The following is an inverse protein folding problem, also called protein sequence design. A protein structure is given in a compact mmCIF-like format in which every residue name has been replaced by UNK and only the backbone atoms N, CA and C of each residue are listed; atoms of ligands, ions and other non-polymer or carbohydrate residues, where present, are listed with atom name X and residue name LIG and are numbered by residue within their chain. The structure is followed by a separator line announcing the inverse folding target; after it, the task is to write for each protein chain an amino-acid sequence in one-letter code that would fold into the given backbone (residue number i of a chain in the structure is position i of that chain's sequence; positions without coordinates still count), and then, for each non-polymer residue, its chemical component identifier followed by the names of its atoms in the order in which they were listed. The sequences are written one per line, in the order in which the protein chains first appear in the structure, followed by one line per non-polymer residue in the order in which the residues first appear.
data_IF_833496292303
#
_entry.id   IF_833496292303
#
_cell.length_a   1.000
_cell.length_b   1.000
_cell.length_c   1.000
_cell.angle_alpha   90.00
_cell.angle_beta   90.00
_cell.angle_gamma   90.00
#
_symmetry.space_group_name_H-M   'P 1'
#
loop_
_entity.id
_entity.type
_entity.pdbx_description
1 polymer ?
#
# COMPACT_ATOMS: atom_id res chain seq x y z
N UNK A 1 17.19 -5.17 11.54
CA UNK A 1 16.89 -4.45 12.39
C UNK A 1 15.09 -3.66 12.88
N UNK A 2 14.55 -3.40 14.09
CA UNK A 2 13.08 -3.05 13.66
C UNK A 2 13.24 -1.50 13.08
N UNK A 3 12.22 -1.03 12.39
CA UNK A 3 11.64 0.33 11.59
C UNK A 3 10.55 1.01 12.34
N UNK A 4 9.90 0.50 13.14
CA UNK A 4 8.63 1.00 13.76
C UNK A 4 8.82 1.00 15.20
N UNK A 5 9.06 2.36 16.27
CA UNK A 5 9.30 2.22 17.81
C UNK A 5 7.77 2.73 18.49
N UNK A 6 7.19 1.91 19.06
CA UNK A 6 6.33 2.89 19.81
C UNK A 6 6.51 2.55 21.01
N UNK A 7 6.23 4.25 21.76
CA UNK A 7 6.45 4.08 23.43
C UNK A 7 4.59 4.85 23.62
N UNK A 8 4.43 3.94 24.45
CA UNK A 8 3.18 3.70 25.25
C UNK A 8 2.62 4.32 26.29
N UNK A 9 1.74 4.95 26.75
CA UNK A 9 1.41 5.89 28.21
C UNK A 9 0.83 4.54 29.09
N UNK A 10 0.18 3.38 28.80
CA UNK A 10 0.05 2.23 29.18
C UNK A 10 0.33 0.78 28.25
N UNK A 11 0.02 -0.35 28.96
CA UNK A 11 0.23 -1.41 28.69
C UNK A 11 -1.12 -2.01 27.36
N UNK A 12 -2.06 -1.69 27.98
CA UNK A 12 -3.45 -2.16 26.51
C UNK A 12 -3.16 -1.16 25.31
N UNK A 13 -2.64 -0.05 25.60
CA UNK A 13 -2.62 1.09 24.38
C UNK A 13 -1.44 0.28 23.83
N UNK A 14 -0.49 -0.13 24.49
CA UNK A 14 1.33 -0.68 23.48
C UNK A 14 0.10 -2.04 23.20
N UNK A 15 -0.45 -3.04 23.51
CA UNK A 15 -0.94 -4.16 22.57
C UNK A 15 -2.05 -3.64 21.62
N UNK A 16 -2.59 -2.73 21.98
CA UNK A 16 -3.90 -2.15 20.55
C UNK A 16 -2.88 -2.00 19.37
N UNK A 17 -1.53 -0.97 19.72
CA UNK A 17 -0.84 -0.71 18.84
C UNK A 17 -0.02 -1.76 18.33
N UNK A 18 0.52 -3.00 18.33
CA UNK A 18 0.83 -4.15 18.36
C UNK A 18 0.03 -5.00 17.01
N UNK A 19 -1.08 -5.05 17.55
CA UNK A 19 -2.32 -5.73 16.91
C UNK A 19 -2.55 -5.05 15.42
N UNK A 20 -2.80 -3.63 15.71
CA UNK A 20 -3.03 -3.24 14.67
C UNK A 20 -2.26 -3.57 13.06
N UNK A 21 -0.82 -3.28 13.85
CA UNK A 21 0.84 -3.49 12.88
C UNK A 21 0.60 -4.90 12.44
N UNK A 22 0.08 -6.42 13.38
CA UNK A 22 0.13 -7.29 12.84
C UNK A 22 -0.87 -7.68 11.74
N UNK A 23 -2.09 -7.13 12.17
CA UNK A 23 -3.18 -7.47 10.90
C UNK A 23 -2.28 -6.94 9.30
N UNK A 24 -1.20 -6.09 9.36
CA UNK A 24 -0.57 -5.88 8.22
C UNK A 24 0.81 -6.35 7.80
N UNK A 25 0.76 -7.85 8.75
CA UNK A 25 1.70 -8.57 8.78
C UNK A 25 3.16 -7.88 8.81
N UNK A 26 3.29 -7.29 9.32
CA UNK A 26 4.28 -6.63 10.59
C UNK A 26 4.40 -7.45 11.32
N UNK A 27 5.80 -7.55 11.55
CA UNK A 27 6.26 -8.30 12.68
C UNK A 27 6.58 -8.05 13.88
N UNK A 28 5.62 -7.97 15.21
CA UNK A 28 5.83 -7.32 15.93
C UNK A 28 6.62 -7.90 17.23
N UNK A 29 7.23 -7.02 18.47
CA UNK A 29 7.10 -7.66 19.69
C UNK A 29 7.04 -6.28 20.86
N UNK A 30 6.14 -7.17 21.80
CA UNK A 30 5.85 -6.13 22.83
C UNK A 30 6.66 -6.16 23.97
N UNK A 31 7.56 -5.73 24.21
CA UNK A 31 8.49 -5.37 25.05
C UNK A 31 7.82 -5.49 26.90
N UNK A 32 8.29 -6.75 27.37
CA UNK A 32 7.80 -6.23 29.23
C UNK A 32 8.77 -5.92 29.86
N UNK A 33 9.80 -6.82 29.69
CA UNK A 33 11.15 -6.87 30.57
C UNK A 33 12.54 -7.45 29.26
N UNK A 34 13.26 -5.90 29.47
CA UNK A 34 14.31 -5.84 28.92
C UNK A 34 15.33 -6.79 28.95
N UNK A 35 14.82 -7.78 27.91
CA UNK A 35 15.80 -9.35 26.98
C UNK A 35 16.76 -9.18 25.74
N UNK A 36 16.59 -7.73 25.11
CA UNK A 36 17.27 -7.45 23.86
C UNK A 36 16.76 -8.64 23.09
N UNK A 37 15.34 -8.76 23.00
CA UNK A 37 14.68 -9.82 21.81
C UNK A 37 14.38 -9.34 20.73
N UNK A 38 14.35 -7.93 20.27
CA UNK A 38 14.31 -7.43 19.20
C UNK A 38 14.70 -7.82 18.10
N UNK A 39 16.01 -8.46 17.71
CA UNK A 39 16.54 -8.03 16.44
C UNK A 39 15.87 -9.22 15.34
N UNK A 40 14.62 -9.63 15.76
CA UNK A 40 13.66 -10.09 14.27
C UNK A 40 12.50 -9.78 13.64
N UNK A 41 12.69 -8.15 14.57
CA UNK A 41 11.26 -8.04 14.75
C UNK A 41 11.03 -6.23 13.73
N UNK A 42 9.66 -6.10 13.10
CA UNK A 42 10.11 -5.12 12.68
C UNK A 42 9.37 -3.72 13.70
N UNK A 43 8.41 -4.22 14.04
CA UNK A 43 8.06 -2.90 15.77
C UNK A 43 8.37 -3.77 16.51
N UNK A 44 8.67 -2.35 17.61
CA UNK A 44 8.38 -2.82 18.73
C UNK A 44 7.55 -1.91 19.84
N UNK A 45 7.08 -2.34 20.61
CA UNK A 45 5.86 -1.22 21.36
C UNK A 45 6.52 -1.75 22.76
N UNK A 46 6.69 -0.45 23.43
CA UNK A 46 7.48 -0.34 24.85
C UNK A 46 5.93 0.20 25.62
N UNK A 47 5.67 0.04 27.06
CA UNK A 47 4.55 0.69 27.86
C UNK A 47 5.71 1.58 28.94
N UNK A 48 5.20 2.46 29.22
CA UNK A 48 5.99 3.20 30.09
C UNK A 48 5.43 3.31 31.66
N UNK A 49 3.62 3.32 31.54
CA UNK A 49 3.31 3.07 32.60
C UNK A 49 3.14 4.21 33.34
N UNK A 50 2.86 5.20 32.30
CA UNK A 50 3.23 7.29 32.69
C UNK A 50 1.60 8.20 32.72
N UNK A 51 0.64 7.07 32.17
CA UNK A 51 -0.63 8.08 32.43
C UNK A 51 -0.84 8.83 33.66
N UNK A 52 -1.01 7.96 34.70
CA UNK A 52 -1.50 8.19 36.33
C UNK A 52 -0.16 8.43 36.73
N UNK A 53 0.86 9.04 36.12
CA UNK A 53 2.17 9.62 37.36
C UNK A 53 2.08 11.34 36.88
N UNK A 54 3.46 11.88 37.62
CA UNK A 54 3.95 13.16 37.44
C UNK A 54 3.88 13.74 35.85
N UNK A 55 4.10 14.56 35.51
CA UNK A 55 4.40 15.21 34.33
C UNK A 55 5.47 14.49 33.83
N UNK A 56 6.74 15.40 35.04
CA UNK A 56 7.72 15.12 34.79
C UNK A 56 8.39 14.01 35.07
N UNK A 57 7.43 12.98 35.50
CA UNK A 57 8.05 11.12 35.73
C UNK A 57 8.09 10.72 34.47
N UNK A 58 6.91 11.26 33.87
CA UNK A 58 6.21 10.71 32.51
C UNK A 58 7.03 11.36 31.55
N UNK A 59 7.38 12.49 31.37
CA UNK A 59 8.49 12.92 30.48
C UNK A 59 9.76 12.31 30.58
N UNK A 60 10.39 11.61 32.19
CA UNK A 60 11.90 10.98 32.25
C UNK A 60 11.59 9.68 31.74
N UNK A 61 10.45 8.97 31.84
CA UNK A 61 10.36 7.68 31.29
C UNK A 61 10.47 7.41 29.85
N UNK A 62 9.10 8.31 29.37
CA UNK A 62 9.49 8.42 27.71
C UNK A 62 11.13 8.86 27.57
N UNK A 63 11.39 10.06 27.83
CA UNK A 63 12.39 10.28 27.33
C UNK A 63 13.61 8.95 27.25
N UNK A 64 14.31 8.20 28.73
CA UNK A 64 15.10 7.33 29.03
C UNK A 64 14.51 6.13 27.73
N UNK A 65 13.46 5.57 27.78
CA UNK A 65 12.76 5.01 26.61
C UNK A 65 13.31 5.09 25.20
N UNK A 66 12.60 6.32 24.82
CA UNK A 66 13.09 6.56 23.37
C UNK A 66 14.84 6.53 22.95
N UNK A 67 15.56 7.07 24.16
CA UNK A 67 16.91 6.79 23.97
C UNK A 67 17.31 5.53 23.76
N UNK A 68 17.12 4.52 24.72
CA UNK A 68 17.36 3.08 24.72
C UNK A 68 16.99 2.56 23.64
N UNK A 69 15.51 2.54 22.81
CA UNK A 69 15.74 2.07 21.69
C UNK A 69 15.97 3.13 20.23
N UNK A 70 15.84 4.22 20.16
CA UNK A 70 16.47 4.67 18.91
C UNK A 70 17.42 4.09 18.49
N UNK A 71 17.20 4.22 16.95
CA UNK A 71 18.45 3.98 15.81
C UNK A 71 18.00 4.65 14.54
N UNK A 72 19.23 4.59 14.03
CA UNK A 72 18.93 5.17 12.80
C UNK A 72 18.31 4.59 11.42
N UNK A 73 17.94 3.04 11.64
CA UNK A 73 16.91 2.99 10.93
C UNK A 73 15.49 2.95 10.99
N UNK A 74 15.24 3.66 12.41
CA UNK A 74 13.71 3.54 12.54
C UNK A 74 12.96 4.44 11.73
N UNK A 75 11.98 4.10 10.57
CA UNK A 75 11.04 4.93 9.81
C UNK A 75 10.16 5.31 10.72
N UNK A 76 9.68 5.01 11.65
CA UNK A 76 8.40 5.59 12.22
C UNK A 76 8.31 5.53 13.85
N UNK A 77 8.52 6.58 14.64
CA UNK A 77 8.58 6.77 16.06
C UNK A 77 7.19 7.01 16.43
N UNK A 78 5.95 6.33 17.02
CA UNK A 78 5.10 6.43 17.73
C UNK A 78 5.14 6.73 19.17
N UNK A 79 4.48 8.14 19.81
CA UNK A 79 4.45 8.45 20.79
C UNK A 79 2.59 8.24 20.91
N UNK A 80 2.54 6.57 21.52
CA UNK A 80 1.39 6.10 21.51
C UNK A 80 0.30 6.69 22.51
N UNK A 81 -0.64 7.80 22.21
CA UNK A 81 -1.66 8.66 23.20
C UNK A 81 -2.85 7.71 23.09
N UNK A 82 -3.70 8.27 24.62
CA UNK A 82 -4.80 7.51 24.81
C UNK A 82 -5.93 8.05 23.80
N UNK A 83 -6.80 7.00 23.12
CA UNK A 83 -7.97 7.98 22.07
C UNK A 83 -8.58 8.68 22.35
N UNK A 84 -8.70 8.83 23.87
CA UNK A 84 -9.79 10.02 24.69
C UNK A 84 -9.02 11.39 25.57
N UNK A 85 -7.40 11.00 25.19
CA UNK A 85 -6.65 12.33 25.62
C UNK A 85 -6.26 12.60 27.43
N UNK A 86 -6.49 11.51 27.99
CA UNK A 86 -5.87 10.70 29.08
C UNK A 86 -4.58 10.89 29.18
N UNK A 87 -4.19 11.50 30.10
CA UNK A 87 -2.69 11.11 30.91
C UNK A 87 -1.72 12.63 30.54
N UNK A 88 -0.26 12.58 30.32
CA UNK A 88 0.42 13.62 30.05
C UNK A 88 1.35 13.53 29.27
N UNK A 89 -0.09 14.14 27.59
CA UNK A 89 0.29 13.66 26.61
C UNK A 89 1.40 14.95 25.76
N UNK A 90 1.39 15.86 26.41
CA UNK A 90 2.69 17.15 25.65
C UNK A 90 3.54 16.81 26.34
N UNK A 91 3.42 16.89 27.56
CA UNK A 91 4.99 16.50 28.50
C UNK A 91 5.72 15.13 27.52
N UNK A 92 4.82 13.99 27.78
CA UNK A 92 5.19 12.63 26.43
C UNK A 92 5.93 12.95 25.22
N UNK A 93 4.99 13.82 24.51
CA UNK A 93 5.45 14.25 23.17
C UNK A 93 6.87 15.12 23.22
N UNK A 94 6.90 16.10 24.32
CA UNK A 94 8.03 16.75 24.38
C UNK A 94 9.26 15.92 24.76
N UNK A 95 9.21 15.07 25.44
CA UNK A 95 10.17 13.83 25.71
C UNK A 95 11.32 12.98 24.82
N UNK A 96 9.47 12.66 23.63
CA UNK A 96 10.12 11.90 22.75
C UNK A 96 11.37 12.96 21.70
N UNK A 97 10.81 14.34 21.61
CA UNK A 97 11.15 15.14 20.33
C UNK A 97 13.00 15.04 20.99
N UNK A 98 13.21 15.66 22.18
CA UNK A 98 14.04 15.37 23.25
C UNK A 98 14.94 14.59 23.06
N UNK A 99 14.24 13.29 23.25
CA UNK A 99 15.12 12.41 22.91
C UNK A 99 16.44 12.03 21.65
N UNK A 100 15.41 12.17 20.60
CA UNK A 100 15.52 12.08 19.15
C UNK A 100 16.29 13.12 18.94
N UNK A 101 16.52 14.14 19.91
CA UNK A 101 17.09 15.55 19.55
C UNK A 101 17.46 16.75 18.04
N UNK A 102 16.92 15.59 17.16
CA UNK A 102 16.73 16.52 15.98
C UNK A 102 15.58 17.02 15.77
N UNK A 103 15.52 18.57 15.09
CA UNK A 103 14.68 19.05 14.53
C UNK A 103 13.10 18.71 13.85
N UNK A 104 12.48 17.57 14.70
CA UNK A 104 11.20 17.16 13.91
C UNK A 104 10.01 17.37 14.51
N UNK A 105 9.30 16.95 13.75
CA UNK A 105 7.86 17.50 13.93
C UNK A 105 6.71 16.26 14.36
N UNK A 106 6.02 17.13 15.73
CA UNK A 106 5.01 15.59 15.69
C UNK A 106 3.52 16.23 15.75
N UNK A 107 3.02 15.04 14.95
CA UNK A 107 1.98 14.74 13.99
C UNK A 107 1.17 14.38 15.31
N UNK A 108 -0.13 15.14 15.81
CA UNK A 108 -0.96 14.25 16.50
C UNK A 108 -2.37 14.36 16.02
N UNK A 109 -2.74 13.02 16.51
CA UNK A 109 -4.58 12.95 16.16
C UNK A 109 -5.04 11.72 17.14
N UNK A 110 -5.74 12.45 18.13
CA UNK A 110 -6.16 11.23 19.02
C UNK A 110 -7.13 10.57 18.25
N UNK A 111 -7.91 11.08 17.11
CA UNK A 111 -8.72 10.38 15.83
C UNK A 111 -8.36 8.98 16.02
N UNK A 112 -9.60 7.92 15.82
CA UNK A 112 -9.39 6.43 15.40
C UNK A 112 -11.10 6.71 14.85
N UNK A 113 -10.83 7.03 14.10
CA UNK A 113 -12.57 6.72 13.49
C UNK A 113 -13.43 5.26 13.10
N UNK A 114 -13.01 4.44 13.31
CA UNK A 114 -13.24 3.07 13.18
C UNK A 114 -13.59 2.41 14.59
N UNK A 115 -13.29 3.32 15.34
CA UNK A 115 -13.74 3.11 16.94
C UNK A 115 -14.27 4.10 17.62
N UNK A 116 -15.23 5.17 16.61
CA UNK A 116 -16.04 6.40 16.90
C UNK A 116 -15.57 7.97 17.51
N UNK A 117 -13.83 7.90 17.85
CA UNK A 117 -12.79 8.93 18.30
C UNK A 117 -12.60 9.78 16.75
N UNK A 118 -13.55 11.01 16.72
CA UNK A 118 -13.36 11.98 15.53
C UNK A 118 -12.54 13.23 16.41
N UNK A 119 -11.99 14.16 15.77
CA UNK A 119 -11.49 15.51 15.64
C UNK A 119 -11.59 16.32 15.08
N UNK A 120 -12.71 17.11 15.15
CA UNK A 120 -13.25 18.38 14.01
C UNK A 120 -12.87 19.87 14.91
N UNK A 121 -11.68 20.55 13.92
CA UNK A 121 -11.74 21.98 14.46
C UNK A 121 -11.19 21.38 15.50
N UNK A 122 -10.30 21.05 15.94
CA UNK A 122 -9.29 20.76 17.15
C UNK A 122 -9.84 20.27 18.70
N UNK A 123 -11.20 19.50 18.24
CA UNK A 123 -12.40 19.39 19.44
C UNK A 123 -12.23 17.53 18.93
N UNK A 124 -12.01 16.78 20.06
CA UNK A 124 -12.40 15.28 19.99
C UNK A 124 -13.70 14.81 20.56
N UNK A 125 -14.47 14.23 19.72
CA UNK A 125 -15.08 13.79 20.16
C UNK A 125 -15.56 12.58 20.39
N UNK A 126 -16.39 11.67 21.01
CA UNK A 126 -16.61 10.27 21.31
C UNK A 126 -17.68 9.73 20.83
N UNK A 127 -18.21 9.30 20.06
CA UNK A 127 -19.09 8.64 19.16
C UNK A 127 -20.21 9.88 18.81
N UNK A 128 -19.77 11.01 18.31
CA UNK A 128 -20.21 12.72 18.16
C UNK A 128 -20.61 13.54 19.59
N UNK A 129 -20.18 13.10 20.58
CA UNK A 129 -20.28 13.48 22.08
C UNK A 129 -19.15 14.20 22.09
N UNK A 130 -18.92 15.21 22.94
CA UNK A 130 -16.94 15.67 23.67
C UNK A 130 -17.04 15.34 24.14
N UNK A 131 -15.63 15.00 24.17
CA UNK A 131 -15.23 14.12 25.45
C UNK A 131 -15.04 14.60 26.66
N UNK A 132 -14.97 15.41 27.18
CA UNK A 132 -15.47 16.24 28.15
C UNK A 132 -17.05 15.96 28.45
N UNK A 133 -18.17 15.74 28.11
CA UNK A 133 -19.21 15.20 28.33
C UNK A 133 -19.60 13.81 28.92
N UNK A 134 -18.48 12.84 28.25
CA UNK A 134 -18.38 11.41 28.13
C UNK A 134 -18.13 11.35 30.06
N UNK A 135 -18.31 9.68 30.01
CA UNK A 135 -17.84 9.18 31.49
C UNK A 135 -16.10 9.88 31.60
N UNK A 136 -15.76 10.01 30.60
CA UNK A 136 -14.20 10.07 30.53
C UNK A 136 -14.06 11.50 31.53
N UNK A 137 -14.95 12.48 31.77
CA UNK A 137 -15.03 13.69 32.41
C UNK A 137 -14.70 13.13 33.96
N UNK A 138 -15.34 12.10 34.26
CA UNK A 138 -15.47 11.89 35.63
C UNK A 138 -14.48 10.00 35.92
N UNK A 139 -13.20 9.92 34.92
CA UNK A 139 -12.48 9.39 35.08
C UNK A 139 -11.73 9.33 36.53
N UNK A 140 -11.83 8.06 37.57
CA UNK A 140 -11.15 8.35 39.00
C UNK A 140 -9.07 8.71 38.97
N UNK A 141 -8.59 8.47 37.81
CA UNK A 141 -7.06 9.03 37.74
C UNK A 141 -6.75 10.40 37.08
N UNK A 142 -7.48 10.33 36.12
CA UNK A 142 -7.30 10.66 35.31
C UNK A 142 -8.31 11.82 34.04
N UNK A 143 -9.64 12.87 34.76
CA UNK A 143 -10.89 13.25 34.18
C UNK A 143 -10.25 14.23 33.38
N UNK A 144 -11.05 14.20 32.10
CA UNK A 144 -11.19 14.89 30.69
C UNK A 144 -11.76 15.99 31.09
N UNK A 145 -10.99 17.35 31.18
CA UNK A 145 -11.95 18.47 31.33
C UNK A 145 -12.51 18.95 29.69
N UNK A 146 -11.50 18.94 29.09
CA UNK A 146 -11.31 20.19 28.00
C UNK A 146 -11.18 19.20 26.66
N UNK A 147 -12.03 19.09 25.96
CA UNK A 147 -12.30 18.60 24.55
C UNK A 147 -11.36 19.22 23.76
N UNK A 148 -10.82 20.54 23.12
CA UNK A 148 -10.25 20.84 22.72
C UNK A 148 -8.29 20.35 22.43
N UNK A 149 -8.02 19.79 21.70
CA UNK A 149 -6.91 18.86 22.29
C UNK A 149 -5.63 20.12 22.01
N UNK A 150 -5.94 21.28 21.04
CA UNK A 150 -5.08 21.94 21.38
C UNK A 150 -4.53 22.81 22.50
N UNK A 151 -5.78 22.86 23.12
CA UNK A 151 -5.64 23.50 24.31
C UNK A 151 -5.29 22.85 25.67
N UNK A 152 -5.39 21.60 25.03
CA UNK A 152 -4.81 20.59 26.03
C UNK A 152 -3.83 20.30 26.20
N UNK A 153 -3.26 20.02 24.73
CA UNK A 153 -1.34 19.98 24.82
C UNK A 153 -0.96 21.23 25.18
N UNK A 154 -1.17 22.29 24.80
CA UNK A 154 -0.38 23.96 25.54
C UNK A 154 -0.65 23.51 26.89
N UNK A 155 -0.83 22.87 27.48
CA UNK A 155 -1.34 23.26 28.83
C UNK A 155 0.38 22.24 29.40
N UNK A 156 1.16 21.44 28.52
CA UNK A 156 2.14 20.27 28.85
C UNK A 156 2.80 20.62 27.96
N UNK A 157 2.79 21.50 27.11
CA UNK A 157 3.99 21.16 26.35
C UNK A 157 4.45 22.64 25.80
N UNK A 158 5.79 23.07 25.60
CA UNK A 158 6.69 24.53 25.58
C UNK A 158 6.71 25.00 24.14
N UNK A 159 6.26 23.84 22.96
CA UNK A 159 6.69 23.82 21.51
C UNK A 159 5.56 24.55 21.34
N UNK A 160 5.84 25.21 19.91
CA UNK A 160 4.69 26.01 18.99
C UNK A 160 4.00 24.93 18.33
N UNK A 161 2.65 25.25 18.97
CA UNK A 161 1.42 23.79 17.93
C UNK A 161 0.59 25.12 17.54
N UNK A 162 0.33 24.21 16.31
CA UNK A 162 -0.44 24.63 14.99
C UNK A 162 -1.94 23.48 14.80
N UNK A 163 -2.93 23.50 14.01
CA UNK A 163 -3.90 22.85 13.50
C UNK A 163 -3.57 22.46 12.36
N UNK A 164 -4.23 21.36 11.92
CA UNK A 164 -4.23 20.91 10.63
C UNK A 164 -5.90 20.62 10.71
N UNK A 165 -6.80 21.77 9.84
CA UNK A 165 -7.74 21.35 10.15
C UNK A 165 -8.73 20.81 9.02
N UNK A 166 -10.02 20.37 9.17
CA UNK A 166 -10.71 19.92 8.21
C UNK A 166 -10.75 19.90 7.30
N UNK A 167 -11.09 21.32 6.75
CA UNK A 167 -10.76 21.52 5.43
C UNK A 167 -9.72 21.39 4.11
N UNK A 168 -8.39 21.70 5.09
CA UNK A 168 -6.86 21.12 4.79
C UNK A 168 -7.32 19.24 4.21
N UNK A 169 -7.27 18.70 5.61
CA UNK A 169 -7.43 17.33 5.39
C UNK A 169 -7.80 16.50 4.40
N UNK A 170 -9.22 17.05 4.14
CA UNK A 170 -10.00 17.08 3.01
C UNK A 170 -9.37 16.88 1.69
N UNK A 171 -8.36 17.74 1.18
CA UNK A 171 -7.59 18.09 0.00
C UNK A 171 -6.99 16.91 -0.17
N UNK A 172 -5.91 16.95 -1.23
CA UNK A 172 -4.66 16.28 -1.76
C UNK A 172 -3.53 16.11 -1.09
N UNK A 173 -3.33 15.01 -0.59
CA UNK A 173 -1.91 14.85 0.38
C UNK A 173 -0.51 15.68 -0.12
N UNK A 174 -0.72 16.15 -1.55
CA UNK A 174 0.25 17.62 -2.08
C UNK A 174 0.36 18.67 -1.08
N UNK A 175 -1.13 19.11 -1.05
CA UNK A 175 -1.75 20.23 -0.55
C UNK A 175 -1.49 20.33 1.24
N UNK A 176 -1.70 18.99 1.27
CA UNK A 176 -1.53 19.01 3.16
C UNK A 176 -0.07 18.97 3.06
N UNK A 177 0.59 18.18 2.36
CA UNK A 177 1.91 18.25 2.69
C UNK A 177 2.93 19.73 2.55
N UNK A 178 2.40 20.50 1.74
CA UNK A 178 2.93 22.05 1.51
C UNK A 178 2.66 22.75 3.08
N UNK A 179 1.35 22.41 3.64
CA UNK A 179 0.83 22.80 4.43
C UNK A 179 2.04 22.91 6.05
N UNK A 180 2.01 20.96 5.89
CA UNK A 180 3.14 20.99 6.77
C UNK A 180 4.55 21.73 6.89
N UNK A 181 5.06 21.66 6.00
CA UNK A 181 6.26 22.34 5.10
C UNK A 181 6.13 24.10 5.73
N UNK A 182 5.32 24.74 5.44
CA UNK A 182 5.16 26.25 5.79
C UNK A 182 4.47 25.97 6.94
N UNK A 183 4.12 25.31 7.74
CA UNK A 183 3.85 25.33 9.61
C UNK A 183 5.24 25.02 10.12
N UNK A 184 6.33 23.94 9.43
CA UNK A 184 7.29 23.73 10.20
C UNK A 184 8.35 24.77 10.08
N UNK A 185 8.18 25.29 8.81
CA UNK A 185 9.88 26.49 8.98
C UNK A 185 8.72 27.88 9.59
N UNK A 186 7.99 28.10 9.69
CA UNK A 186 7.27 28.98 10.76
C UNK A 186 7.76 28.92 12.43
N UNK A 187 8.53 27.38 12.43
CA UNK A 187 8.46 27.45 13.68
C UNK A 187 7.82 26.50 14.64
N UNK A 188 6.53 26.30 13.55
CA UNK A 188 5.81 25.04 14.66
C UNK A 188 6.51 23.89 14.79
N UNK A 189 6.39 22.68 15.40
CA UNK A 189 7.00 21.86 16.11
C UNK A 189 5.53 20.68 16.74
N UNK A 190 4.81 20.66 16.52
CA UNK A 190 3.63 19.84 16.87
C UNK A 190 2.04 20.60 15.89
N UNK A 191 1.78 19.57 14.88
CA UNK A 191 0.65 19.65 14.38
C UNK A 191 -0.51 19.06 15.11
N UNK A 192 -1.57 19.44 15.35
CA UNK A 192 -2.55 18.52 15.78
C UNK A 192 -4.15 18.74 14.42
N UNK A 193 -3.95 17.46 13.91
CA UNK A 193 -4.89 17.12 13.07
C UNK A 193 -6.17 16.65 13.06
N UNK A 194 -7.19 17.43 12.41
CA UNK A 194 -8.60 16.67 11.96
C UNK A 194 -8.70 15.39 11.42
N UNK A 195 -9.70 14.86 11.98
CA UNK A 195 -9.68 13.22 11.79
C UNK A 195 -10.67 12.97 12.09
N UNK A 196 -12.12 12.41 11.22
CA UNK A 196 -13.16 11.75 10.82
C UNK A 196 -13.48 10.65 10.50
N UNK A 197 -12.41 10.61 9.05
CA UNK A 197 -12.81 8.99 8.39
C UNK A 197 -11.97 8.40 7.67
N UNK A 198 -11.40 7.15 7.65
CA UNK A 198 -10.50 6.11 6.88
C UNK A 198 -9.63 6.85 6.06
N UNK A 199 -10.05 8.15 4.91
CA UNK A 199 -9.35 8.82 4.03
C UNK A 199 -8.62 9.62 4.67
N UNK A 200 -8.87 10.72 5.54
CA UNK A 200 -8.09 11.63 5.93
C UNK A 200 -6.93 10.74 7.10
N UNK A 201 -6.95 9.51 7.49
CA UNK A 201 -6.07 9.13 8.09
C UNK A 201 -4.90 8.69 6.86
N UNK A 202 -5.71 8.71 5.36
CA UNK A 202 -4.64 8.12 4.39
C UNK A 202 -4.01 9.19 3.82
N UNK A 203 -4.94 10.55 3.68
CA UNK A 203 -4.41 11.88 3.50
C UNK A 203 -3.64 12.30 4.08
N UNK A 204 -3.33 12.20 5.27
CA UNK A 204 -2.54 12.27 6.20
C UNK A 204 -1.35 11.82 6.19
N UNK A 205 -1.29 10.31 6.32
CA UNK A 205 0.04 9.92 6.30
C UNK A 205 0.28 9.95 5.36
N UNK A 206 0.20 9.77 4.22
CA UNK A 206 0.44 10.10 2.49
C UNK A 206 1.54 11.68 2.55
N UNK A 207 1.01 12.47 3.25
CA UNK A 207 1.24 13.70 3.16
C UNK A 207 2.59 14.19 4.07
N UNK A 208 2.67 13.56 5.21
CA UNK A 208 3.72 13.95 5.75
C UNK A 208 4.79 12.71 5.32
N UNK A 209 5.20 11.72 4.62
CA UNK A 209 5.74 10.85 3.58
C UNK A 209 6.57 11.62 2.90
N UNK A 210 5.50 12.69 1.86
CA UNK A 210 5.54 13.25 1.28
C UNK A 210 6.39 14.88 1.17
N UNK A 211 5.92 15.13 2.26
CA UNK A 211 7.10 16.58 3.22
C UNK A 211 8.37 16.50 3.28
N UNK A 212 9.11 14.44 3.30
CA UNK A 212 10.15 14.66 3.87
C UNK A 212 10.81 15.36 5.16
N UNK A 213 10.10 15.77 5.87
CA UNK A 213 10.21 16.24 6.87
C UNK A 213 10.39 15.39 8.01
N UNK A 214 11.38 14.79 8.97
CA UNK A 214 11.85 14.08 10.36
C UNK A 214 10.51 14.13 10.91
N UNK A 215 9.96 13.02 11.12
CA UNK A 215 8.51 13.16 12.38
C UNK A 215 8.62 12.37 13.17
N UNK A 216 7.59 12.39 14.36
CA UNK A 216 6.94 11.35 15.44
C UNK A 216 5.50 11.16 14.92
N UNK A 217 5.30 10.48 15.18
CA UNK A 217 3.48 10.57 15.59
C UNK A 217 2.88 10.52 17.16
N UNK A 218 2.14 11.07 16.96
CA UNK A 218 1.35 10.96 18.18
C UNK A 218 0.01 10.77 18.47
N UNK A 219 -0.38 9.13 18.32
CA UNK A 219 -1.93 9.06 17.64
C UNK A 219 -2.62 7.36 18.79
N UNK A 220 -3.44 7.19 19.07
CA UNK A 220 -4.13 5.74 19.48
C UNK A 220 -3.66 4.84 18.30
N UNK A 221 -2.91 5.22 16.97
CA UNK A 221 -2.20 4.05 16.44
C UNK A 221 -2.56 4.04 14.72
N UNK A 222 -4.07 4.63 14.61
CA UNK A 222 -4.27 4.49 12.84
C UNK A 222 -3.08 4.93 11.89
N UNK A 223 -2.62 6.11 12.15
CA UNK A 223 -1.83 6.99 11.40
C UNK A 223 -0.44 5.67 11.42
N UNK A 224 -0.05 5.67 12.82
CA UNK A 224 1.13 5.19 13.05
C UNK A 224 0.98 3.47 11.81
N UNK A 225 0.00 3.16 12.10
CA UNK A 225 -0.22 1.78 11.50
C UNK A 225 -0.14 1.85 9.90
N UNK A 226 -1.04 3.58 9.04
CA UNK A 226 -1.25 3.23 7.48
C UNK A 226 0.24 3.99 7.10
N UNK A 227 1.15 4.61 8.27
CA UNK A 227 2.34 5.52 7.95
C UNK A 227 3.33 3.95 8.30
N UNK A 228 3.49 3.40 8.84
CA UNK A 228 4.01 1.79 8.52
C UNK A 228 3.82 0.81 7.36
N UNK A 229 2.62 1.12 7.29
CA UNK A 229 2.49 0.57 5.61
C UNK A 229 2.95 0.80 5.13
N UNK A 230 2.77 1.94 4.61
CA UNK A 230 3.73 3.18 3.33
C UNK A 230 4.89 3.34 3.27
N UNK A 231 5.81 3.10 5.06
CA UNK A 231 6.75 3.29 4.46
C UNK A 231 7.84 1.78 5.16
N UNK A 232 7.35 0.80 5.70
CA UNK A 232 7.79 -0.27 6.13
C UNK A 232 7.76 -1.28 5.03
N UNK A 233 6.46 -1.61 4.92
CA UNK A 233 6.08 -2.75 3.78
C UNK A 233 6.27 -2.46 2.53
N UNK A 234 5.76 -1.20 1.91
CA UNK A 234 5.78 -0.79 0.75
C UNK A 234 7.15 -0.55 0.25
N UNK A 235 8.39 -0.33 0.93
CA UNK A 235 9.67 -0.34 1.05
C UNK A 235 10.19 -1.71 1.14
N UNK A 236 9.56 -2.94 1.57
CA UNK A 236 10.05 -4.11 0.90
C UNK A 236 9.86 -4.70 -0.44
N UNK A 237 8.39 -4.61 -0.14
CA UNK A 237 7.68 -4.85 -1.79
C UNK A 237 8.06 -4.03 -2.78
N UNK A 238 8.90 -2.84 -2.90
CA UNK A 238 9.58 -2.14 -3.79
C UNK A 238 11.10 -3.25 -4.08
N UNK A 239 11.62 -3.82 -3.14
CA UNK A 239 12.83 -4.83 -3.40
C UNK A 239 12.72 -5.97 -3.10
N UNK A 240 11.34 -6.66 -3.33
CA UNK A 240 11.11 -7.76 -3.44
C UNK A 240 9.15 -7.93 -4.24
N UNK A 241 9.45 -6.63 -4.79
CA UNK A 241 7.57 -6.39 -5.78
C UNK A 241 7.87 -7.29 -7.34
N UNK A 242 6.97 -8.82 -6.94
CA UNK A 242 6.72 -9.50 -7.76
C UNK A 242 6.83 -8.93 -9.10
N UNK A 243 7.01 -9.56 -10.12
CA UNK A 243 7.11 -8.99 -11.61
C UNK A 243 5.84 -9.75 -12.41
N UNK A 244 4.15 -9.23 -12.35
CA UNK A 244 3.58 -9.76 -12.90
C UNK A 244 3.25 -9.19 -14.42
N UNK A 245 3.30 -10.16 -15.28
CA UNK A 245 3.09 -10.02 -16.79
C UNK A 245 1.42 -10.82 -17.09
N UNK A 246 0.69 -9.61 -17.83
CA UNK A 246 -1.21 -10.06 -18.33
C UNK A 246 -0.56 -10.06 -19.47
N UNK A 247 -0.66 -11.42 -20.24
CA UNK A 247 -0.60 -11.41 -21.65
C UNK A 247 -2.41 -11.78 -22.01
N UNK A 248 -2.75 -11.09 -22.98
CA UNK A 248 -4.43 -10.65 -23.08
C UNK A 248 -4.50 -11.19 -24.90
N UNK A 249 -4.73 -12.20 -24.80
CA UNK A 249 -5.33 -12.27 -26.29
C UNK A 249 -6.86 -12.19 -26.42
N UNK A 250 -7.88 -11.63 -25.85
CA UNK A 250 -9.45 -11.77 -26.01
C UNK A 250 -8.92 -10.46 -26.18
N UNK A 251 -9.95 -9.78 -27.04
CA UNK A 251 -10.30 -8.26 -27.91
C UNK A 251 -11.72 -8.09 -27.34
N UNK A 252 -12.36 -9.06 -25.91
CA UNK A 252 -13.95 -8.49 -25.82
C UNK A 252 -13.89 -7.57 -24.99
N UNK A 253 -15.45 -6.59 -25.52
CA UNK A 253 -15.70 -4.99 -24.65
C UNK A 253 -15.59 -5.57 -23.04
N UNK A 254 -15.66 -6.66 -22.56
CA UNK A 254 -15.55 -7.03 -21.00
C UNK A 254 -13.88 -7.04 -20.64
N UNK A 255 -12.85 -7.52 -21.27
CA UNK A 255 -11.57 -7.35 -21.67
C UNK A 255 -11.02 -5.93 -20.89
N UNK A 256 -11.28 -5.10 -22.42
CA UNK A 256 -11.11 -3.92 -22.77
C UNK A 256 -11.20 -3.01 -21.46
N UNK A 257 -12.37 -3.37 -20.65
CA UNK A 257 -13.29 -2.42 -19.64
C UNK A 257 -11.86 -2.87 -18.43
N UNK A 258 -11.60 -4.07 -18.16
CA UNK A 258 -10.89 -4.82 -17.17
C UNK A 258 -9.54 -3.97 -17.36
N UNK A 259 -9.11 -3.96 -18.41
CA UNK A 259 -7.56 -3.48 -18.82
C UNK A 259 -7.31 -2.08 -18.40
N UNK A 260 -8.49 -0.85 -18.80
CA UNK A 260 -8.98 0.41 -18.77
C UNK A 260 -8.66 0.61 -17.05
N UNK A 261 -9.88 -0.30 -16.16
CA UNK A 261 -9.92 -0.20 -15.12
C UNK A 261 -8.57 -0.50 -14.30
N UNK A 262 -7.81 -1.78 -14.84
CA UNK A 262 -6.58 -1.84 -13.98
C UNK A 262 -5.36 -0.41 -13.97
N UNK A 263 -5.25 -0.18 -15.49
CA UNK A 263 -4.41 1.21 -15.87
C UNK A 263 -4.55 2.38 -15.07
N UNK A 264 -5.74 2.93 -14.96
CA UNK A 264 -6.54 3.70 -14.30
C UNK A 264 -6.45 3.78 -12.41
N UNK A 265 -6.02 2.21 -12.49
CA UNK A 265 -5.92 2.08 -10.38
C UNK A 265 -4.44 1.58 -10.43
N UNK A 266 -3.54 1.38 -11.38
CA UNK A 266 -2.41 0.79 -11.14
C UNK A 266 -1.31 1.27 -11.48
N UNK A 267 -0.12 1.73 -11.26
CA UNK A 267 1.17 2.09 -11.94
C UNK A 267 1.42 0.73 -12.76
N UNK A 268 1.15 0.75 -13.95
CA UNK A 268 1.35 -0.41 -15.18
C UNK A 268 2.09 -0.02 -15.82
N UNK A 269 3.01 -1.01 -16.62
CA UNK A 269 3.36 -1.04 -18.16
C UNK A 269 2.46 -1.00 -19.12
N UNK A 270 2.20 -0.52 -20.17
CA UNK A 270 1.24 -0.77 -20.86
C UNK A 270 2.16 -1.13 -22.42
N UNK A 271 1.59 -2.50 -22.80
CA UNK A 271 2.68 -2.58 -24.03
C UNK A 271 1.34 -3.12 -25.13
N UNK A 272 1.54 -2.23 -26.20
CA UNK A 272 0.40 -3.25 -27.27
C UNK A 272 1.05 -3.46 -28.45
N UNK A 273 0.51 -4.39 -29.08
CA UNK A 273 0.90 -5.27 -30.22
C UNK A 273 -0.11 -4.89 -31.19
N UNK A 274 0.42 -5.34 -32.67
CA UNK A 274 0.04 -5.02 -33.94
C UNK A 274 -0.67 -6.29 -34.16
N UNK A 275 -1.84 -7.15 -34.33
CA UNK A 275 -2.10 -8.42 -34.53
C UNK A 275 -1.97 -8.51 -36.42
N UNK A 276 -2.15 -7.83 -36.80
CA UNK A 276 -1.98 -7.44 -38.45
C UNK A 276 -0.32 -7.79 -38.49
N UNK A 277 0.54 -7.54 -37.86
CA UNK A 277 2.05 -7.88 -37.84
C UNK A 277 2.28 -9.26 -37.57
N UNK A 278 1.68 -9.70 -36.80
CA UNK A 278 1.88 -11.07 -36.31
C UNK A 278 1.30 -12.17 -37.31
N UNK A 279 0.60 -11.64 -38.20
CA UNK A 279 -0.39 -12.63 -39.19
C UNK A 279 0.69 -12.47 -40.10
N UNK A 280 1.23 -11.61 -40.88
CA UNK A 280 2.35 -10.73 -41.83
C UNK A 280 3.45 -12.05 -41.33
N UNK A 281 4.11 -12.82 -42.02
CA UNK A 281 5.35 -13.73 -42.22
C UNK A 281 6.12 -12.84 -41.91
N UNK A 282 6.70 -11.86 -42.66
CA UNK A 282 7.79 -10.91 -43.38
C UNK A 282 7.89 -10.02 -42.01
N UNK A 283 7.02 -9.59 -41.05
CA UNK A 283 6.79 -8.96 -40.33
C UNK A 283 6.66 -9.40 -38.69
N UNK A 284 6.31 -10.51 -38.52
CA UNK A 284 5.96 -11.34 -37.34
C UNK A 284 7.16 -11.78 -36.59
N UNK A 285 8.78 -11.81 -36.86
CA UNK A 285 9.77 -12.07 -36.08
C UNK A 285 9.57 -10.65 -35.68
N UNK A 286 10.05 -9.29 -36.58
CA UNK A 286 10.03 -7.44 -35.92
C UNK A 286 8.78 -7.58 -35.11
N UNK A 287 7.68 -8.18 -35.28
CA UNK A 287 7.14 -7.50 -34.15
C UNK A 287 6.99 -8.26 -32.80
N UNK A 288 7.55 -9.70 -32.89
CA UNK A 288 7.96 -10.61 -31.71
C UNK A 288 8.91 -9.88 -31.05
N UNK A 289 9.90 -9.49 -31.84
CA UNK A 289 11.09 -8.93 -30.74
C UNK A 289 11.05 -6.79 -30.55
N UNK A 290 10.09 -6.62 -30.97
CA UNK A 290 9.47 -4.93 -30.42
C UNK A 290 8.77 -5.30 -28.98
N UNK A 291 7.83 -6.53 -29.26
CA UNK A 291 7.21 -7.15 -28.01
C UNK A 291 7.50 -7.05 -26.56
N UNK A 292 8.90 -7.96 -27.09
CA UNK A 292 10.05 -8.50 -26.08
C UNK A 292 10.65 -6.89 -25.39
N UNK A 293 11.37 -6.20 -26.59
CA UNK A 293 12.25 -4.85 -25.78
C UNK A 293 11.11 -3.96 -24.97
N UNK A 294 9.68 -4.01 -25.84
CA UNK A 294 9.15 -2.97 -25.01
C UNK A 294 8.91 -3.78 -23.23
N UNK A 295 8.51 -4.56 -23.30
CA UNK A 295 8.47 -5.65 -21.95
C UNK A 295 9.46 -5.64 -21.21
N UNK A 296 10.71 -5.83 -21.60
CA UNK A 296 11.96 -5.58 -20.89
C UNK A 296 11.71 -4.43 -20.38
N UNK A 297 12.04 -2.95 -20.96
CA UNK A 297 12.26 -2.07 -20.85
C UNK A 297 11.02 -1.23 -19.94
N UNK A 298 9.86 -1.93 -19.94
CA UNK A 298 9.32 -1.46 -18.87
C UNK A 298 9.06 -2.21 -17.81
N UNK A 299 9.60 -3.15 -17.50
CA UNK A 299 9.72 -3.66 -15.98
C UNK A 299 10.94 -3.43 -15.47
N UNK A 300 12.02 -2.48 -16.22
CA UNK A 300 12.72 -1.29 -15.22
C UNK A 300 12.09 -0.49 -14.31
N UNK A 301 10.62 -0.19 -15.03
CA UNK A 301 10.31 0.79 -13.97
C UNK A 301 8.99 0.46 -13.20
N UNK A 302 7.89 -0.52 -14.07
CA UNK A 302 7.03 -1.55 -13.45
C UNK A 302 6.96 -2.34 -12.82
N UNK A 303 6.65 -2.58 -11.91
CA UNK A 303 6.15 -4.45 -11.82
C UNK A 303 5.21 -5.32 -12.23
N UNK A 304 4.42 -4.48 -13.07
CA UNK A 304 2.84 -5.15 -13.52
C UNK A 304 2.97 -4.80 -15.01
N UNK A 305 3.15 -5.62 -16.14
CA UNK A 305 3.31 -5.35 -17.51
C UNK A 305 2.30 -5.73 -18.37
N UNK A 306 0.86 -5.37 -19.02
CA UNK A 306 -0.07 -5.47 -19.73
C UNK A 306 0.34 -5.61 -20.92
N UNK A 307 0.28 -6.68 -21.74
CA UNK A 307 0.77 -7.13 -23.24
C UNK A 307 -0.97 -7.22 -23.50
N UNK A 308 -1.30 -6.38 -24.77
CA UNK A 308 -2.72 -6.22 -25.45
C UNK A 308 -2.32 -6.10 -26.69
N UNK A 309 -3.58 -6.42 -27.30
CA UNK A 309 -3.59 -6.16 -28.91
C UNK A 309 -3.90 -4.63 -29.12
N UNK A 310 -3.60 -3.67 -29.68
CA UNK A 310 -3.86 -2.76 -30.57
C UNK A 310 -5.11 -2.50 -30.67
N UNK A 311 -6.06 -3.30 -31.40
CA UNK A 311 -7.24 -4.33 -31.74
C UNK A 311 -8.20 -3.07 -30.49
N UNK A 312 -7.90 -3.48 -29.47
CA UNK A 312 -8.80 -2.92 -28.30
C UNK A 312 -8.94 -1.73 -28.41
N UNK A 313 -7.81 -0.77 -28.83
CA UNK A 313 -8.42 0.28 -28.93
C UNK A 313 -8.37 1.59 -30.19
N UNK A 314 -8.78 0.56 -31.33
CA UNK A 314 -9.28 1.13 -32.64
C UNK A 314 -10.46 1.89 -32.65
N UNK A 315 -10.86 2.66 -33.04
CA UNK A 315 -11.79 3.00 -33.18
C UNK A 315 -13.01 2.11 -33.93
N UNK A 316 -11.97 1.57 -35.29
CA UNK A 316 -12.33 0.79 -36.32
C UNK A 316 -11.58 -0.64 -35.99
N UNK A 317 -12.13 -1.45 -35.50
CA UNK A 317 -11.45 -2.80 -35.44
C UNK A 317 -10.49 -3.07 -36.19
N UNK A 318 -10.26 -4.21 -36.43
CA UNK A 318 -9.53 -5.43 -37.88
C UNK A 318 -10.88 -6.14 -38.32
N UNK A 319 -11.30 -6.23 -39.29
CA UNK A 319 -11.70 -6.98 -39.60
C UNK A 319 -11.46 -8.17 -39.95
N UNK A 320 -11.45 -9.39 -39.02
CA UNK A 320 -10.81 -10.93 -39.62
C UNK A 320 -11.41 -11.68 -40.46
N UNK A 321 -12.55 -11.24 -40.83
CA UNK A 321 -13.23 -11.59 -41.88
C UNK A 321 -12.82 -11.52 -43.32
N UNK A 322 -12.66 -10.14 -43.21
CA UNK A 322 -12.08 -9.63 -44.96
C UNK A 322 -11.06 -9.92 -44.79
N UNK A 323 -9.84 -9.79 -43.96
CA UNK A 323 -8.49 -10.55 -44.19
C UNK A 323 -8.33 -12.07 -44.28
N UNK A 324 -9.17 -13.02 -43.52
CA UNK A 324 -9.27 -14.16 -43.70
C UNK A 324 -9.71 -14.16 -45.32
N UNK A 325 -10.35 -13.82 -46.00
CA UNK A 325 -10.57 -13.35 -47.14
C UNK A 325 -10.12 -13.25 -48.30
N UNK A 326 -9.42 -12.21 -48.08
CA UNK A 326 -8.31 -11.63 -49.01
C UNK A 326 -6.84 -12.63 -48.91
N UNK A 327 -6.64 -13.01 -47.84
CA UNK A 327 -5.61 -14.06 -47.51
C UNK A 327 -5.70 -15.77 -47.81
N UNK A 328 -7.28 -15.94 -48.65
CA UNK A 328 -7.34 -17.35 -48.82
C UNK A 328 -7.22 -18.02 -47.38
N UNK A 329 -7.66 -17.83 -46.48
CA UNK A 329 -7.56 -18.37 -44.86
C UNK A 329 -8.37 -18.78 -44.38
N UNK A 330 -8.91 -19.41 -43.30
CA UNK A 330 -9.69 -18.79 -41.80
C UNK A 330 -9.51 -17.96 -41.19
N UNK A 331 -10.81 -17.37 -40.08
CA UNK A 331 -10.17 -16.83 -39.09
C UNK A 331 -9.71 -17.76 -37.64
N UNK A 332 -9.98 -18.99 -37.63
CA UNK A 332 -8.90 -19.94 -36.75
C UNK A 332 -7.46 -19.91 -36.98
N UNK A 333 -7.22 -19.93 -38.21
CA UNK A 333 -6.12 -19.83 -38.90
C UNK A 333 -5.09 -18.62 -38.30
N UNK A 334 -5.57 -17.46 -38.34
CA UNK A 334 -5.46 -16.15 -38.00
C UNK A 334 -5.39 -15.66 -36.82
N UNK A 335 -6.45 -15.95 -35.89
CA UNK A 335 -6.25 -15.90 -34.52
C UNK A 335 -5.50 -17.15 -34.01
N UNK A 336 -4.71 -17.97 -34.82
CA UNK A 336 -3.57 -18.95 -34.30
C UNK A 336 -2.36 -18.86 -34.34
N UNK A 337 -2.35 -17.67 -35.41
CA UNK A 337 -1.03 -17.00 -35.76
C UNK A 337 -0.49 -15.91 -35.15
N UNK A 338 -1.69 -15.00 -34.50
CA UNK A 338 -1.26 -14.26 -33.48
C UNK A 338 -1.47 -14.85 -32.41
N UNK A 339 -1.60 -15.94 -31.75
CA UNK A 339 -1.68 -16.57 -30.08
C UNK A 339 -0.46 -17.09 -30.27
N UNK A 340 0.51 -17.58 -31.32
CA UNK A 340 1.42 -18.36 -31.25
C UNK A 340 2.50 -17.08 -30.87
N UNK A 341 2.51 -15.79 -32.24
CA UNK A 341 3.02 -15.08 -31.72
C UNK A 341 2.79 -14.21 -30.52
N UNK A 342 2.26 -14.16 -29.86
CA UNK A 342 2.01 -13.59 -28.14
C UNK A 342 3.04 -15.36 -27.35
N UNK A 343 2.80 -16.26 -28.07
CA UNK A 343 3.62 -17.39 -26.68
C UNK A 343 5.24 -17.18 -27.38
N UNK A 344 5.62 -17.09 -28.23
CA UNK A 344 6.79 -16.95 -28.55
C UNK A 344 7.28 -15.50 -27.99
N UNK A 345 6.85 -14.61 -27.99
CA UNK A 345 6.71 -13.35 -27.24
C UNK A 345 7.45 -13.59 -25.71
N UNK A 346 5.99 -14.86 -25.08
CA UNK A 346 6.22 -14.73 -23.75
C UNK A 346 7.78 -15.73 -23.50
N UNK A 347 8.01 -16.37 -23.72
CA UNK A 347 8.81 -17.46 -24.07
C UNK A 347 9.96 -16.44 -23.80
N UNK A 348 10.47 -15.74 -24.81
CA UNK A 348 11.28 -14.39 -25.06
C UNK A 348 11.53 -13.91 -23.93
N UNK A 349 10.23 -13.17 -23.51
CA UNK A 349 10.21 -12.56 -22.13
C UNK A 349 10.89 -12.94 -20.99
N UNK A 350 10.19 -13.85 -20.76
CA UNK A 350 10.78 -15.18 -19.51
C UNK A 350 12.09 -15.30 -19.68
N UNK A 351 12.78 -15.60 -21.01
CA UNK A 351 14.56 -15.96 -21.33
C UNK A 351 15.23 -14.88 -20.49
N UNK A 352 14.72 -13.81 -20.29
CA UNK A 352 15.05 -12.22 -20.08
C UNK A 352 14.56 -11.47 -18.67
N UNK A 353 13.59 -11.81 -18.19
CA UNK A 353 13.18 -11.12 -17.09
C UNK A 353 12.86 -12.62 -16.23
N UNK A 354 13.32 -12.33 -15.11
CA UNK A 354 12.74 -13.01 -14.10
C UNK A 354 11.41 -12.67 -13.40
N UNK A 355 10.04 -13.21 -14.44
CA UNK A 355 8.16 -12.95 -13.83
C UNK A 355 8.20 -13.86 -12.59
N UNK A 356 7.36 -13.77 -11.71
CA UNK A 356 6.54 -14.17 -10.49
C UNK A 356 5.22 -14.34 -10.87
N UNK A 357 5.06 -13.85 -11.56
CA UNK A 357 3.27 -14.48 -12.30
C UNK A 357 3.13 -13.96 -13.41
N UNK A 358 2.47 -14.54 -14.18
CA UNK A 358 1.96 -14.51 -15.00
C UNK A 358 0.18 -14.77 -15.62
N UNK A 359 -0.29 -13.62 -15.86
CA UNK A 359 -1.60 -13.88 -16.25
C UNK A 359 -2.22 -13.80 -17.23
N UNK A 360 -2.72 -14.76 -17.64
CA UNK A 360 -3.68 -15.21 -19.60
C UNK A 360 -4.97 -14.96 -19.68
N UNK A 361 -5.03 -13.93 -20.89
CA UNK A 361 -6.99 -14.02 -20.74
C UNK A 361 -7.45 -14.55 -22.72
N UNK A 362 -7.44 -15.26 -22.40
CA UNK A 362 -8.35 -16.02 -23.54
C UNK A 362 -7.31 -17.44 -23.31
N UNK A 363 -8.59 -18.73 -23.23
CA UNK A 363 -8.11 -19.86 -23.57
C UNK A 363 -7.25 -20.31 -24.66
N UNK A 364 -7.43 -20.04 -25.96
CA UNK A 364 -6.13 -20.12 -26.80
C UNK A 364 -4.89 -19.57 -26.51
N UNK A 365 -4.79 -18.80 -26.40
CA UNK A 365 -3.84 -18.20 -25.57
C UNK A 365 -3.21 -18.63 -24.34
N UNK A 366 -3.84 -19.24 -24.00
CA UNK A 366 -3.07 -19.83 -22.48
C UNK A 366 -2.40 -21.10 -23.16
N UNK A 367 -3.24 -21.56 -23.82
CA UNK A 367 -2.89 -23.16 -24.58
C UNK A 367 -1.69 -23.04 -25.48
N UNK A 368 -1.75 -21.75 -26.01
CA UNK A 368 -0.40 -21.89 -26.74
C UNK A 368 0.75 -21.36 -25.75
N UNK A 369 0.70 -20.82 -24.71
CA UNK A 369 1.28 -19.91 -24.13
C UNK A 369 1.87 -21.05 -23.28
N UNK A 370 1.30 -22.32 -22.74
CA UNK A 370 1.70 -23.40 -22.34
C UNK A 370 2.63 -24.68 -23.15
N UNK A 371 2.37 -24.65 -23.85
CA UNK A 371 2.38 -25.06 -25.57
C UNK A 371 3.94 -24.89 -25.61
N UNK A 372 4.01 -23.65 -25.40
CA UNK A 372 5.66 -22.95 -26.01
C UNK A 372 6.46 -22.95 -25.16
N UNK A 373 5.84 -23.13 -23.90
CA UNK A 373 6.50 -23.33 -22.51
C UNK A 373 7.17 -24.54 -22.15
N UNK A 374 6.74 -25.67 -23.09
CA UNK A 374 6.70 -27.20 -22.89
C UNK A 374 6.23 -27.64 -21.31
N UNK A 375 4.96 -26.87 -21.03
CA UNK A 375 4.44 -27.06 -20.09
C UNK A 375 3.42 -28.66 -20.51
N UNK A 376 3.57 -29.20 -19.54
CA UNK A 376 2.87 -30.40 -19.86
C UNK A 376 1.67 -31.15 -18.96
N UNK A 377 0.86 -29.86 -18.12
CA UNK A 377 -0.10 -29.69 -17.21
C UNK A 377 -0.21 -28.24 -16.84
N UNK A 378 -0.88 -28.11 -15.72
CA UNK A 378 -1.70 -26.67 -14.95
C UNK A 378 -1.90 -27.52 -13.40
N UNK A 379 -0.95 -27.32 -12.79
CA UNK A 379 -1.41 -27.82 -11.22
C UNK A 379 -2.59 -26.85 -10.57
N UNK A 380 -3.38 -27.05 -10.84
CA UNK A 380 -4.74 -26.13 -10.54
C UNK A 380 -4.90 -26.46 -8.75
N UNK A 381 -4.21 -25.12 -8.09
CA UNK A 381 -3.89 -24.47 -6.78
C UNK A 381 -6.04 -24.28 -6.35
N UNK A 382 -6.36 -23.36 -6.87
CA UNK A 382 -7.44 -22.83 -6.37
C UNK A 382 -8.54 -21.97 -7.55
N UNK A 383 -9.69 -22.04 -7.34
CA UNK A 383 -10.38 -20.87 -8.07
C UNK A 383 -10.16 -19.43 -7.33
N UNK A 384 -9.72 -17.90 -8.22
CA UNK A 384 -10.02 -17.12 -7.57
C UNK A 384 -11.37 -16.37 -7.28
N UNK A 385 -12.24 -16.60 -8.39
CA UNK A 385 -13.02 -16.16 -8.43
C UNK A 385 -13.98 -17.10 -9.08
N UNK A 386 -15.48 -17.30 -9.22
CA UNK A 386 -15.77 -18.04 -10.65
C UNK A 386 -15.52 -18.17 -11.99
N UNK A 387 -15.02 -19.42 -12.25
CA UNK A 387 -14.34 -19.38 -14.16
C UNK A 387 -12.82 -18.79 -14.06
N UNK A 388 -12.42 -18.26 -13.27
CA UNK A 388 -10.50 -18.08 -12.89
C UNK A 388 -10.11 -18.92 -12.12
N UNK A 389 -9.21 -19.44 -12.18
CA UNK A 389 -8.33 -20.34 -12.01
C UNK A 389 -6.65 -20.19 -11.83
N UNK A 390 -6.15 -20.03 -10.41
CA UNK A 390 -4.86 -19.94 -10.02
C UNK A 390 -4.19 -21.03 -10.22
N UNK A 391 -3.23 -21.53 -10.73
CA UNK A 391 -2.37 -22.91 -11.19
C UNK A 391 -0.75 -22.92 -11.28
N UNK A 392 -0.52 -23.57 -10.99
CA UNK A 392 1.22 -23.21 -11.75
C UNK A 392 1.56 -24.32 -12.44
N UNK A 393 2.48 -23.69 -13.60
CA UNK A 393 2.63 -24.26 -14.69
C UNK A 393 3.56 -25.83 -14.33
N UNK A 394 3.28 -26.75 -14.93
CA UNK A 394 3.90 -27.80 -14.24
C UNK A 394 4.65 -28.49 -15.53
N UNK A 395 5.72 -28.84 -15.37
CA UNK A 395 6.72 -29.13 -17.04
C UNK A 395 7.88 -28.47 -17.33
N UNK A 396 8.87 -28.79 -18.34
CA UNK A 396 9.04 -27.32 -19.03
C UNK A 396 10.30 -26.76 -17.98
N UNK A 397 10.83 -26.12 -18.66
CA UNK A 397 12.11 -25.29 -17.99
C UNK A 397 11.21 -23.77 -17.27
N UNK A 398 10.02 -23.54 -16.93
CA UNK A 398 9.46 -22.73 -16.70
C UNK A 398 8.71 -23.00 -15.17
N UNK A 399 8.70 -24.64 -14.64
CA UNK A 399 7.92 -25.48 -13.71
C UNK A 399 8.19 -24.82 -12.62
N UNK A 400 6.34 -24.83 -12.10
CA UNK A 400 6.10 -24.11 -10.74
C UNK A 400 5.87 -22.28 -10.69
N UNK A 401 6.07 -21.57 -12.20
CA UNK A 401 5.14 -20.23 -12.35
C UNK A 401 4.25 -20.05 -11.94
N UNK A 402 3.76 -19.13 -11.33
CA UNK A 402 2.28 -19.09 -10.94
C UNK A 402 1.18 -18.68 -12.17
N UNK A 403 0.26 -19.21 -12.39
CA UNK A 403 -0.36 -18.76 -13.40
C UNK A 403 -1.84 -18.51 -13.29
N UNK A 404 -2.44 -17.38 -13.71
CA UNK A 404 -3.53 -16.84 -13.34
C UNK A 404 -3.84 -16.95 -14.95
N UNK A 405 -5.25 -18.46 -15.38
CA UNK A 405 -6.14 -18.28 -16.73
C UNK A 405 -7.48 -17.55 -16.68
N UNK A 406 -8.53 -17.16 -17.43
CA UNK A 406 -9.22 -16.47 -17.76
C UNK A 406 -10.20 -16.26 -19.07
N UNK A 407 -11.34 -17.03 -19.07
CA UNK A 407 -12.22 -16.81 -20.30
C UNK A 407 -12.04 -15.36 -20.81
N UNK A 408 -11.95 -14.81 -22.04
CA UNK A 408 -12.12 -13.28 -22.45
C UNK A 408 -13.63 -12.44 -21.92
N UNK A 409 -14.27 -13.27 -21.74
CA UNK A 409 -15.86 -12.39 -21.41
C UNK A 409 -16.52 -12.39 -20.14
N UNK A 410 -15.63 -13.03 -19.64
CA UNK A 410 -15.67 -13.59 -17.46
C UNK A 410 -15.29 -12.62 -16.58
N UNK A 411 -16.13 -12.24 -15.69
CA UNK A 411 -15.87 -10.85 -14.39
C UNK A 411 -16.52 -9.74 -14.86
N UNK A 412 -16.14 -8.89 -14.12
CA UNK A 412 -16.42 -7.79 -14.12
C UNK A 412 -15.28 -6.77 -14.57
N UNK A 413 -15.44 -5.25 -13.76
CA UNK A 413 -14.41 -4.28 -14.64
C UNK A 413 -13.30 -4.60 -13.51
N UNK A 414 -13.54 -4.74 -12.25
CA UNK A 414 -12.77 -5.13 -11.12
C UNK A 414 -11.74 -6.54 -11.43
N UNK A 415 -11.89 -7.13 -12.04
CA UNK A 415 -11.60 -8.88 -11.90
C UNK A 415 -10.28 -8.89 -12.11
N UNK A 416 -9.63 -8.02 -13.32
CA UNK A 416 -7.81 -8.08 -13.27
C UNK A 416 -7.34 -7.53 -12.77
N UNK A 417 -7.67 -6.82 -12.05
CA UNK A 417 -7.12 -5.86 -10.31
C UNK A 417 -7.13 -7.13 -9.13
N UNK A 418 -8.45 -7.71 -9.17
CA UNK A 418 -7.74 -8.84 -8.47
C UNK A 418 -7.07 -10.05 -8.55
N UNK A 419 -7.06 -10.34 -10.07
CA UNK A 419 -5.62 -11.33 -10.60
C UNK A 419 -4.98 -11.18 -10.07
N UNK A 420 -4.29 -9.95 -10.59
CA UNK A 420 -2.99 -9.24 -10.08
C UNK A 420 -2.72 -8.86 -8.93
N UNK A 421 -3.80 -8.76 -7.97
CA UNK A 421 -3.31 -8.20 -6.58
C UNK A 421 -3.18 -9.73 -5.73
N UNK A 422 -4.14 -10.90 -6.63
CA UNK A 422 -3.91 -12.21 -6.12
C UNK A 422 -2.47 -13.28 -6.06
N UNK A 423 -1.84 -12.68 -7.17
CA UNK A 423 -0.25 -12.76 -8.03
C UNK A 423 0.33 -12.21 -6.93
N UNK A 424 0.73 -11.29 -6.84
CA UNK A 424 1.04 -10.44 -5.62
C UNK A 424 1.54 -10.95 -4.23
N UNK A 425 0.42 -11.59 -4.22
CA UNK A 425 0.47 -12.13 -2.12
C UNK A 425 1.01 -13.07 -2.75
N UNK A 426 0.58 -14.16 -3.67
CA UNK A 426 1.56 -15.85 -3.76
C UNK A 426 2.90 -15.59 -3.76
#
# INVERSE_FOLDING_TARGET
MYRCLIVADDLTGANASISLLKNLKITTLLELNDKNLYKNYDAISCSTESRGISETDAYNKVFNITKKYMHNDIAVYNKRIDSTMRGNIGAEIDAMLDALGDDRLAIVSPGYPSAGRTVVGGYLLVNGILVEDTEMAVDSKNPIKISNCIELIKYQSKRKITSLEIDIVRTSSKVISKYIKDKYDEGFRIIVCDMVNQNHVKNISEAILESKIKFIVADPSPLTAKISELSIINKEKINKSKKILCAIGSISHTTALQVKTLYSNRTVGLIRFRPENLIDSSLCEKEINNIVNQVINKFETFNICILVSENLYRDKPLDFDEIALISKTDIEYLSNLINEGIAVSIEKILENVKIDGLYTSGGDTTIKICSQLNSYSLDIQCSVFPLVVYAKLNGGKYQGLDLITKGGGVGDAESLIKCVDFLIQK
#
